data_IF_589604989696
#
_entry.id   IF_589604989696
#
_cell.length_a   1.000
_cell.length_b   1.000
_cell.length_c   1.000
_cell.angle_alpha   90.00
_cell.angle_beta   90.00
_cell.angle_gamma   90.00
#
_symmetry.space_group_name_H-M   'P 1'
#
loop_
_entity.id
_entity.type
_entity.pdbx_description
1 polymer ?
#
# COMPACT_ATOMS: atom_id res chain seq x y z
N UNK A 1 -41.73 -33.62 -14.38
CA UNK A 1 -42.36 -32.49 -15.21
C UNK A 1 -42.28 -31.02 -13.84
N UNK A 2 -40.66 -31.08 -13.47
CA UNK A 2 -40.31 -30.16 -14.06
C UNK A 2 -40.31 -28.93 -13.41
N UNK A 3 -38.97 -28.00 -13.64
CA UNK A 3 -38.74 -27.00 -12.96
C UNK A 3 -38.68 -25.88 -11.55
N UNK A 4 -37.82 -25.46 -11.15
CA UNK A 4 -36.38 -24.91 -11.51
C UNK A 4 -35.87 -24.43 -9.85
N UNK A 5 -34.57 -24.62 -10.33
CA UNK A 5 -33.51 -24.83 -9.71
C UNK A 5 -32.83 -22.69 -9.80
N UNK A 6 -32.89 -22.49 -8.89
CA UNK A 6 -32.71 -21.03 -9.14
C UNK A 6 -31.45 -20.74 -7.89
N UNK A 7 -30.59 -21.43 -7.20
CA UNK A 7 -29.19 -21.01 -6.64
C UNK A 7 -28.46 -19.75 -7.84
N UNK A 8 -28.42 -18.79 -6.43
CA UNK A 8 -27.65 -17.59 -7.04
C UNK A 8 -26.76 -18.23 -7.94
N UNK A 9 -26.36 -17.73 -8.98
CA UNK A 9 -24.71 -17.50 -9.74
C UNK A 9 -23.69 -17.21 -8.45
N UNK A 10 -22.31 -17.58 -8.28
CA UNK A 10 -21.73 -16.63 -7.68
C UNK A 10 -21.64 -15.59 -8.72
N UNK A 11 -21.41 -14.44 -7.82
CA UNK A 11 -20.71 -12.91 -8.25
C UNK A 11 -19.39 -13.43 -8.82
N UNK A 12 -19.03 -13.04 -9.96
CA UNK A 12 -17.62 -12.98 -10.52
C UNK A 12 -16.48 -12.14 -9.45
N UNK A 13 -15.84 -13.16 -9.09
CA UNK A 13 -14.80 -12.63 -7.98
C UNK A 13 -14.23 -11.41 -8.95
N UNK A 14 -14.33 -9.85 -8.45
CA UNK A 14 -14.12 -8.75 -9.04
C UNK A 14 -13.02 -8.87 -9.66
N UNK A 15 -12.23 -8.34 -10.63
CA UNK A 15 -10.96 -8.02 -11.33
C UNK A 15 -10.34 -7.23 -10.22
N UNK A 16 -9.03 -7.04 -9.88
CA UNK A 16 -8.14 -6.43 -9.53
C UNK A 16 -8.62 -4.83 -9.89
N UNK A 17 -8.47 -4.85 -11.57
CA UNK A 17 -8.44 -3.43 -12.13
C UNK A 17 -10.22 -2.81 -11.34
N UNK A 18 -10.99 -3.78 -11.40
CA UNK A 18 -12.40 -3.19 -11.05
C UNK A 18 -12.31 -2.69 -9.57
N UNK A 19 -11.60 -4.03 -8.72
CA UNK A 19 -11.40 -3.17 -7.64
C UNK A 19 -10.83 -1.91 -6.97
N UNK A 20 -10.11 -1.64 -7.58
CA UNK A 20 -9.19 -0.31 -7.72
C UNK A 20 -10.12 0.42 -8.24
N UNK A 21 -11.02 0.39 -9.39
CA UNK A 21 -11.31 1.54 -9.67
C UNK A 21 -12.41 1.66 -8.88
N UNK A 22 -13.46 1.34 -8.38
CA UNK A 22 -14.80 0.94 -7.24
C UNK A 22 -13.96 1.82 -6.02
N UNK A 23 -12.06 1.14 -5.17
CA UNK A 23 -12.01 2.67 -4.85
C UNK A 23 -11.72 3.72 -4.77
N UNK A 24 -10.89 4.27 -6.09
CA UNK A 24 -10.82 5.18 -6.68
C UNK A 24 -11.37 6.14 -7.23
N UNK A 25 -12.49 5.62 -7.41
CA UNK A 25 -13.71 6.38 -9.01
C UNK A 25 -13.00 6.58 -10.25
N UNK A 26 -11.47 6.33 -10.35
CA UNK A 26 -11.00 6.31 -11.49
C UNK A 26 -10.70 5.26 -12.23
N UNK A 27 -10.26 4.60 -13.80
CA UNK A 27 -10.23 3.44 -14.44
C UNK A 27 -8.92 3.08 -14.15
N UNK A 28 -8.87 2.06 -13.91
CA UNK A 28 -7.24 1.61 -14.47
C UNK A 28 -7.17 1.42 -16.15
N UNK A 29 -6.03 2.27 -15.72
CA UNK A 29 -5.72 2.29 -17.76
C UNK A 29 -4.43 0.83 -17.98
N UNK A 30 -3.50 0.61 -16.87
CA UNK A 30 -2.43 0.08 -16.96
C UNK A 30 -1.84 -0.54 -15.72
N UNK A 31 -1.45 -2.04 -15.18
CA UNK A 31 -0.96 -2.33 -14.50
C UNK A 31 0.69 -2.68 -14.95
N UNK A 32 1.81 -2.24 -14.27
CA UNK A 32 3.33 -2.68 -14.62
C UNK A 32 4.04 -3.19 -13.28
N UNK A 33 4.39 -4.35 -13.45
CA UNK A 33 4.95 -4.86 -12.11
C UNK A 33 6.58 -4.39 -12.27
N UNK A 34 6.41 -3.76 -10.52
CA UNK A 34 7.62 -3.08 -9.77
C UNK A 34 8.41 -4.67 -9.26
N UNK A 35 9.99 -4.06 -9.70
CA UNK A 35 10.93 -4.80 -9.06
C UNK A 35 10.66 -4.62 -7.57
N UNK A 36 10.90 -5.71 -6.83
CA UNK A 36 11.30 -5.88 -5.19
C UNK A 36 10.18 -6.64 -4.72
N UNK A 37 9.11 -7.01 -4.80
CA UNK A 37 8.11 -7.96 -4.14
C UNK A 37 8.73 -9.40 -3.39
N UNK A 38 9.18 -9.34 -2.43
CA UNK A 38 9.61 -11.06 -2.11
C UNK A 38 8.67 -11.87 -1.37
N UNK A 39 7.31 -11.12 -0.82
CA UNK A 39 6.57 -11.46 0.16
C UNK A 39 5.36 -11.13 -1.43
N UNK A 40 5.05 -10.24 -1.50
CA UNK A 40 3.93 -9.46 -2.34
C UNK A 40 4.17 -8.96 -3.89
N UNK A 41 3.11 -9.38 -4.44
CA UNK A 41 3.29 -8.87 -6.03
C UNK A 41 3.10 -7.42 -5.66
N UNK A 42 4.28 -6.52 -6.24
CA UNK A 42 3.67 -5.16 -6.05
C UNK A 42 3.84 -4.42 -7.66
N UNK A 43 2.70 -3.92 -7.77
CA UNK A 43 2.49 -2.67 -9.12
C UNK A 43 2.21 -1.40 -8.94
N UNK A 44 2.76 -0.65 -10.12
CA UNK A 44 2.53 0.62 -10.57
C UNK A 44 0.50 0.37 -11.21
N UNK A 45 -0.07 1.49 -10.75
CA UNK A 45 -1.46 1.32 -11.11
C UNK A 45 -1.61 2.35 -12.00
N UNK A 46 -1.57 2.73 -13.18
CA UNK A 46 -1.76 4.10 -14.04
C UNK A 46 -3.56 3.92 -13.82
N UNK A 47 -4.07 5.22 -13.67
CA UNK A 47 -5.12 5.51 -13.56
C UNK A 47 -5.34 6.88 -15.14
N UNK A 48 -6.81 6.89 -15.13
CA UNK A 48 -6.92 7.60 -16.22
C UNK A 48 -7.27 9.28 -16.01
N UNK A 49 -7.48 9.60 -14.43
CA UNK A 49 -7.96 10.64 -14.22
C UNK A 49 -6.99 11.13 -12.88
N UNK A 50 -5.70 10.01 -12.48
CA UNK A 50 -5.85 10.15 -11.41
C UNK A 50 -4.02 9.82 -11.49
N UNK A 51 -3.32 10.43 -10.09
CA UNK A 51 -1.80 10.32 -10.27
C UNK A 51 -1.64 8.89 -10.08
N UNK A 52 -0.49 8.10 -10.65
CA UNK A 52 0.07 6.40 -10.15
C UNK A 52 -0.26 6.27 -8.86
N UNK A 53 -0.71 4.65 -8.77
CA UNK A 53 -0.65 4.52 -7.33
C UNK A 53 0.25 3.03 -7.45
N UNK A 54 0.56 2.74 -6.53
CA UNK A 54 1.31 1.47 -6.16
C UNK A 54 -0.19 0.49 -5.27
N UNK A 55 -0.23 -0.63 -6.01
CA UNK A 55 -0.80 -1.70 -5.68
C UNK A 55 0.03 -2.86 -4.62
N UNK A 56 -0.27 -3.49 -3.98
CA UNK A 56 0.69 -4.67 -3.36
C UNK A 56 -0.69 -5.59 -2.91
N UNK A 57 -0.36 -7.36 -3.72
CA UNK A 57 -1.23 -8.17 -3.78
C UNK A 57 -0.70 -9.10 -3.32
N UNK A 58 -1.10 -9.70 -2.26
CA UNK A 58 -0.90 -10.93 -1.49
C UNK A 58 -2.29 -11.96 -1.24
N UNK A 59 -2.14 -13.31 -2.07
CA UNK A 59 -2.90 -13.90 -1.92
C UNK A 59 -3.36 -14.59 -0.42
N UNK A 60 -2.07 -14.86 0.38
CA UNK A 60 -2.24 -15.66 1.75
C UNK A 60 -2.10 -14.45 2.18
N UNK A 61 -2.62 -12.86 2.35
CA UNK A 61 -2.83 -11.72 3.38
C UNK A 61 -1.44 -11.87 4.07
N UNK A 62 -1.59 -10.55 5.14
CA UNK A 62 -0.63 -10.24 5.70
C UNK A 62 -0.53 -8.66 5.27
N UNK A 63 -0.59 -7.69 4.38
CA UNK A 63 -0.60 -6.65 3.59
C UNK A 63 -1.18 -5.68 5.35
N UNK A 64 -2.54 -5.91 5.86
CA UNK A 64 -2.56 -5.09 6.87
C UNK A 64 -2.06 -4.56 8.09
N UNK A 65 -0.84 -5.05 8.45
CA UNK A 65 0.29 -4.76 9.64
C UNK A 65 1.01 -3.68 8.80
N UNK A 66 0.84 -4.28 7.24
CA UNK A 66 2.18 -2.74 6.56
C UNK A 66 1.37 -1.49 6.58
N UNK A 67 -0.20 -1.79 6.09
CA UNK A 67 -0.95 -0.30 6.27
C UNK A 67 -1.00 -0.32 7.72
N UNK A 68 -1.10 -0.15 8.70
CA UNK A 68 -0.89 -0.37 10.19
C UNK A 68 0.12 0.64 9.96
N UNK A 69 1.52 0.04 9.98
CA UNK A 69 2.86 0.63 10.33
C UNK A 69 2.80 2.01 9.67
N UNK A 70 2.53 2.10 8.39
CA UNK A 70 2.36 3.72 7.72
C UNK A 70 1.40 4.59 8.04
N UNK A 71 0.38 3.90 8.56
CA UNK A 71 -0.64 5.14 9.36
C UNK A 71 0.28 5.13 10.16
N UNK A 72 0.64 4.13 11.10
CA UNK A 72 1.39 5.00 12.82
C UNK A 72 2.69 5.98 12.41
N UNK A 73 3.54 5.29 11.59
CA UNK A 73 4.01 6.64 11.19
C UNK A 73 4.21 7.49 10.45
N UNK A 74 3.35 7.97 10.28
CA UNK A 74 2.46 9.47 9.05
C UNK A 74 1.82 10.18 10.69
N UNK A 75 1.46 9.28 11.47
CA UNK A 75 0.62 10.23 13.09
C UNK A 75 1.17 10.43 13.91
N UNK A 76 2.64 9.62 14.13
CA UNK A 76 3.55 9.85 15.18
C UNK A 76 5.02 10.28 14.29
N UNK A 77 5.46 11.07 13.46
CA UNK A 77 6.16 11.18 13.36
C UNK A 77 6.40 12.70 11.65
N UNK A 78 7.19 13.26 11.83
CA UNK A 78 7.51 13.93 10.27
C UNK A 78 7.96 13.64 9.56
N UNK A 79 7.70 12.07 9.20
CA UNK A 79 8.34 11.49 8.03
C UNK A 79 7.33 11.48 6.65
N UNK A 80 7.58 11.91 5.54
CA UNK A 80 6.57 11.80 4.15
C UNK A 80 6.90 10.33 4.34
N UNK A 81 6.06 9.81 4.27
CA UNK A 81 5.22 8.45 4.13
C UNK A 81 4.44 8.19 2.92
N UNK A 82 4.16 7.46 2.07
CA UNK A 82 3.11 7.34 1.31
C UNK A 82 1.59 7.21 2.02
N UNK A 83 0.65 8.14 0.88
CA UNK A 83 -0.76 7.69 1.61
C UNK A 83 -1.17 6.04 1.09
N UNK A 84 -1.78 5.93 2.21
CA UNK A 84 -2.96 4.66 1.89
C UNK A 84 -4.29 4.91 1.60
N UNK A 85 -4.48 4.69 0.41
CA UNK A 85 -6.06 4.73 -0.22
C UNK A 85 -7.19 3.31 0.12
N UNK A 86 -6.30 2.46 0.14
CA UNK A 86 -6.86 1.38 0.69
C UNK A 86 -5.90 0.62 1.90
N UNK A 87 -6.59 -0.54 2.69
CA UNK A 87 -5.78 -0.77 3.67
C UNK A 87 -6.59 -2.24 4.00
N UNK A 88 -6.17 -3.69 3.49
CA UNK A 88 -6.55 -5.08 3.21
C UNK A 88 -5.45 -5.90 3.60
N UNK A 89 -6.26 -7.06 4.47
CA UNK A 89 -5.05 -8.55 3.99
C UNK A 89 -4.31 -8.26 2.68
N UNK A 90 -5.21 -8.12 2.05
CA UNK A 90 -4.77 -9.09 0.41
C UNK A 90 -4.57 -7.76 -0.39
N UNK A 91 -4.78 -6.94 -0.29
CA UNK A 91 -4.57 -5.43 -1.13
C UNK A 91 -4.24 -4.28 -0.22
N UNK A 92 -3.19 -3.71 -0.81
CA UNK A 92 -2.84 -2.55 -0.05
C UNK A 92 -2.70 -1.21 -1.56
N UNK A 93 -3.05 -0.47 -0.98
CA UNK A 93 -3.13 0.60 -2.19
C UNK A 93 -2.72 1.96 -1.43
N UNK A 94 -1.46 2.47 -2.55
CA UNK A 94 -0.83 3.99 -1.61
C UNK A 94 -0.35 4.44 -2.63
N UNK A 95 0.05 5.75 -2.36
CA UNK A 95 0.69 6.63 -3.54
C UNK A 95 1.99 5.98 -4.37
N UNK A 96 2.18 6.05 -5.75
CA UNK A 96 3.30 5.98 -6.05
C UNK A 96 4.32 7.56 -6.35
N UNK A 97 5.19 6.86 -5.47
CA UNK A 97 6.64 8.08 -5.25
C UNK A 97 7.72 8.15 -6.51
N UNK A 98 7.40 8.72 -6.94
CA UNK A 98 8.43 9.04 -8.72
C UNK A 98 9.84 9.30 -7.46
N UNK A 99 11.07 8.62 -8.44
CA UNK A 99 11.92 8.56 -8.37
C UNK A 99 12.66 9.50 -9.44
N UNK A 100 12.70 10.98 -9.21
CA UNK A 100 13.54 12.14 -9.87
C UNK A 100 14.97 12.15 -10.55
N UNK A 101 15.26 10.36 -10.57
CA UNK A 101 17.08 10.07 -10.58
C UNK A 101 17.96 10.65 -9.72
N UNK A 102 17.73 11.04 -8.63
CA UNK A 102 18.60 11.56 -7.45
C UNK A 102 19.27 12.99 -8.03
N UNK A 103 18.69 13.93 -7.94
CA UNK A 103 18.74 15.35 -8.03
C UNK A 103 20.08 15.77 -7.01
N UNK A 104 20.34 16.67 -6.36
CA UNK A 104 21.38 16.94 -5.02
C UNK A 104 21.28 15.53 -3.97
N UNK A 105 22.25 15.00 -4.21
CA UNK A 105 22.25 13.42 -3.60
C UNK A 105 22.99 13.96 -2.00
N UNK A 106 23.64 15.16 -1.66
CA UNK A 106 24.48 15.57 -0.47
C UNK A 106 22.68 15.78 0.63
N UNK A 107 22.37 16.96 0.11
CA UNK A 107 21.30 17.22 0.46
C UNK A 107 20.20 16.54 1.04
N UNK A 108 19.95 15.50 0.00
CA UNK A 108 19.07 13.96 0.10
C UNK A 108 19.74 13.33 1.21
N UNK A 109 20.72 12.76 1.45
CA UNK A 109 21.98 12.00 2.04
C UNK A 109 21.29 13.09 3.55
N UNK A 110 21.68 14.35 3.70
CA UNK A 110 21.46 15.02 4.83
C UNK A 110 20.41 14.97 5.44
N UNK A 111 19.13 15.33 5.14
CA UNK A 111 18.06 15.57 5.20
C UNK A 111 17.12 14.20 5.31
N UNK A 112 17.82 13.21 4.96
CA UNK A 112 17.20 11.86 5.27
C UNK A 112 17.89 11.18 7.05
N UNK A 113 19.33 11.77 7.11
CA UNK A 113 19.44 11.41 8.45
C UNK A 113 19.19 12.36 9.66
N UNK A 114 18.36 14.01 9.23
CA UNK A 114 17.63 14.08 10.33
C UNK A 114 16.09 14.07 10.41
N UNK A 115 15.60 12.87 9.13
CA UNK A 115 14.26 13.26 9.31
C UNK A 115 14.78 11.12 10.00
N UNK A 116 15.67 10.52 10.07
CA UNK A 116 15.92 9.02 10.85
C UNK A 116 16.06 9.16 12.13
N UNK A 117 17.12 10.58 12.41
CA UNK A 117 17.25 10.96 13.87
C UNK A 117 16.24 11.40 14.50
N UNK A 118 15.23 12.40 13.78
CA UNK A 118 13.54 12.45 14.78
C UNK A 118 12.99 11.36 14.34
N UNK A 119 12.39 10.22 13.60
CA UNK A 119 12.35 9.31 13.95
C UNK A 119 12.38 8.44 15.23
N UNK A 120 13.43 7.86 15.41
CA UNK A 120 14.14 7.77 16.28
C UNK A 120 14.02 8.38 18.07
N UNK A 121 13.63 9.34 18.02
CA UNK A 121 13.71 10.92 18.79
C UNK A 121 12.33 10.30 19.43
N UNK A 122 10.98 9.22 18.94
CA UNK A 122 9.96 9.51 18.81
C UNK A 122 9.65 7.75 19.79
N UNK A 123 9.40 8.04 21.30
CA UNK A 123 9.66 7.04 21.90
C UNK A 123 8.28 6.77 22.92
N UNK A 124 8.30 5.52 23.67
CA UNK A 124 7.25 4.78 24.26
C UNK A 124 7.72 4.15 25.33
N UNK A 125 6.92 4.26 26.57
CA UNK A 125 7.19 3.58 27.58
C UNK A 125 7.40 1.99 27.87
N UNK A 126 7.57 0.89 26.26
CA UNK A 126 7.73 0.05 26.41
C UNK A 126 8.04 -0.81 25.07
N UNK A 127 9.01 -1.27 25.15
CA UNK A 127 9.37 -2.04 23.70
C UNK A 127 8.34 -2.72 23.10
N UNK A 128 7.85 -2.96 21.90
CA UNK A 128 7.18 -3.47 21.19
C UNK A 128 5.88 -2.46 20.62
N UNK A 129 4.96 -3.38 19.87
CA UNK A 129 3.42 -2.55 19.57
C UNK A 129 2.13 -3.12 20.06
N UNK A 130 1.19 -2.50 20.16
CA UNK A 130 -0.27 -3.44 20.33
C UNK A 130 -0.73 -4.45 19.84
N UNK A 131 0.22 -4.48 18.78
CA UNK A 131 -0.25 -5.76 18.01
C UNK A 131 1.03 -6.17 17.34
N UNK A 132 0.89 -7.90 17.16
CA UNK A 132 2.34 -8.30 16.67
C UNK A 132 2.39 -7.87 14.98
N UNK A 133 3.99 -7.25 15.19
CA UNK A 133 4.35 -6.96 13.86
C UNK A 133 5.81 -7.79 13.11
N UNK A 134 5.60 -8.12 12.15
CA UNK A 134 6.36 -8.89 11.13
C UNK A 134 8.27 -9.22 11.94
N UNK A 135 8.73 -8.01 12.29
CA UNK A 135 9.88 -8.34 13.31
C UNK A 135 9.66 -7.57 14.37
N UNK A 136 9.75 -8.47 15.77
CA UNK A 136 9.66 -7.92 17.24
C UNK A 136 10.12 -8.73 17.66
#
# INVERSE_FOLDING_TARGET
MDSRSGAASPSPDLSLEDRIAALTGSRVTALTPLLGGCVAEVLRVDLEDAAPLVAKVAAEGGLAVEGFMLGYLAEHSGLLVPKTHCVSEDLLLMDFVENDGGGDRVAAEEHAADCLAALHAVTAPAFGFERDTVIG
#
